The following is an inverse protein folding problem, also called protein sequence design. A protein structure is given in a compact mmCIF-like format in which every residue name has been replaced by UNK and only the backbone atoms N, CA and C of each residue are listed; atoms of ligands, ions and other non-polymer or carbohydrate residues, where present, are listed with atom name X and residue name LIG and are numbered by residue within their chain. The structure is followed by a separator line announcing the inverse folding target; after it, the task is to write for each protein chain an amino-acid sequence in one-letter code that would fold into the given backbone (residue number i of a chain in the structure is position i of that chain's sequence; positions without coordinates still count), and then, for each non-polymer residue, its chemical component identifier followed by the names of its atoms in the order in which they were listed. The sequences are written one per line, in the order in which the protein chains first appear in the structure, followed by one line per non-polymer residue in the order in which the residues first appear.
data_IF_365182932265
#
_entry.id   IF_365182932265
#
_cell.length_a   1.000
_cell.length_b   1.000
_cell.length_c   1.000
_cell.angle_alpha   90.00
_cell.angle_beta   90.00
_cell.angle_gamma   90.00
#
_symmetry.space_group_name_H-M   'P 1'
#
loop_
_entity.id
_entity.type
_entity.pdbx_description
1 polymer ?
#
# COMPACT_ATOMS: atom_id res chain seq x y z
N UNK A 1 -5.12 67.58 14.67
CA UNK A 1 -6.09 66.58 15.12
C UNK A 1 -5.52 65.27 13.92
N UNK A 2 -4.72 65.48 12.64
CA UNK A 2 -4.58 64.84 11.57
C UNK A 2 -3.63 63.50 11.47
N UNK A 3 -2.53 63.56 12.48
CA UNK A 3 -1.96 62.66 12.40
C UNK A 3 -2.32 61.38 13.48
N UNK A 4 -3.29 61.32 14.22
CA UNK A 4 -4.13 60.05 14.77
C UNK A 4 -5.06 59.56 14.22
N UNK A 5 -5.83 60.27 12.85
CA UNK A 5 -6.78 59.63 11.92
C UNK A 5 -5.99 58.77 11.05
N UNK A 6 -4.74 59.50 10.64
CA UNK A 6 -4.22 58.62 9.42
C UNK A 6 -3.48 57.47 9.97
N UNK A 7 -2.48 57.63 11.28
CA UNK A 7 -2.24 55.94 11.99
C UNK A 7 -3.48 55.56 12.17
N UNK A 8 -4.85 55.43 12.58
CA UNK A 8 -5.56 54.51 12.81
C UNK A 8 -6.45 53.98 11.26
N UNK A 9 -6.47 54.85 10.58
CA UNK A 9 -6.33 54.60 8.83
C UNK A 9 -5.37 53.06 8.61
N UNK A 10 -4.48 53.58 8.50
CA UNK A 10 -3.16 52.80 8.24
C UNK A 10 -3.08 51.53 8.94
N UNK A 11 -3.51 51.45 10.35
CA UNK A 11 -2.84 50.25 11.25
C UNK A 11 -4.65 49.33 10.70
N UNK A 12 -5.63 49.88 10.40
CA UNK A 12 -6.93 49.35 10.11
C UNK A 12 -7.11 49.01 8.38
N UNK A 13 -5.71 49.48 7.07
CA UNK A 13 -5.51 48.56 6.37
C UNK A 13 -4.61 47.75 6.22
N UNK A 14 -3.52 47.77 7.41
CA UNK A 14 -2.53 46.76 7.95
C UNK A 14 -3.71 45.68 8.13
N UNK A 15 -4.28 45.80 9.33
CA UNK A 15 -5.08 44.54 9.84
C UNK A 15 -5.85 43.94 8.20
N UNK A 16 -6.26 44.44 8.06
CA UNK A 16 -7.57 44.42 6.49
C UNK A 16 -6.27 43.34 5.88
N UNK A 17 -5.44 43.72 5.22
CA UNK A 17 -4.40 43.06 4.47
C UNK A 17 -3.82 41.68 5.00
N UNK A 18 -3.63 41.52 6.34
CA UNK A 18 -3.06 40.70 7.31
C UNK A 18 -4.18 39.76 7.13
N UNK A 19 -5.18 40.03 7.64
CA UNK A 19 -6.64 38.97 7.59
C UNK A 19 -6.51 38.60 6.17
N UNK A 20 -6.22 39.05 5.09
CA UNK A 20 -6.54 38.71 4.03
C UNK A 20 -5.90 37.61 3.93
N UNK A 21 -4.32 38.11 3.97
CA UNK A 21 -3.36 37.10 3.54
C UNK A 21 -3.51 36.03 4.54
N UNK A 22 -3.67 36.20 6.31
CA UNK A 22 -4.04 35.03 6.70
C UNK A 22 -5.41 33.76 6.30
N UNK A 23 -6.01 34.41 5.56
CA UNK A 23 -7.39 33.46 4.84
C UNK A 23 -6.76 32.59 3.68
N UNK A 24 -6.01 33.16 2.65
CA UNK A 24 -5.36 32.88 1.60
C UNK A 24 -4.26 31.80 2.35
N UNK A 25 -3.11 32.04 3.14
CA UNK A 25 -2.37 31.16 3.68
C UNK A 25 -2.82 30.14 4.64
N UNK A 26 -4.28 30.35 5.11
CA UNK A 26 -5.32 29.03 5.81
C UNK A 26 -5.75 28.75 4.88
N UNK A 27 -6.05 28.68 3.73
CA UNK A 27 -6.74 28.21 2.94
C UNK A 27 -6.16 27.03 2.45
N UNK A 28 -4.80 27.49 1.90
CA UNK A 28 -3.55 26.96 1.05
C UNK A 28 -3.04 25.71 1.62
N UNK A 29 -2.98 25.96 3.19
CA UNK A 29 -2.25 25.01 4.13
C UNK A 29 -3.74 23.80 4.01
N UNK A 30 -4.61 24.55 4.31
CA UNK A 30 -5.68 23.54 4.52
C UNK A 30 -5.96 22.33 3.13
N UNK A 31 -5.91 22.94 2.11
CA UNK A 31 -5.99 22.44 1.20
C UNK A 31 -4.68 21.27 0.59
N UNK A 32 -3.54 21.68 0.95
CA UNK A 32 -2.06 21.21 0.36
C UNK A 32 -2.56 19.65 2.12
N UNK A 33 -2.95 20.05 3.35
CA UNK A 33 -3.15 18.88 4.47
C UNK A 33 -3.93 17.70 4.02
N UNK A 34 -5.64 18.81 3.55
CA UNK A 34 -6.60 17.22 2.70
C UNK A 34 -5.54 16.79 2.02
N UNK A 35 -4.99 17.25 0.75
CA UNK A 35 -4.32 16.32 -0.26
C UNK A 35 -3.46 15.25 0.43
N UNK A 36 -2.43 16.01 1.49
CA UNK A 36 -1.66 15.21 2.20
C UNK A 36 -2.11 14.15 2.87
N UNK A 37 -3.27 14.10 3.99
CA UNK A 37 -3.92 13.20 4.62
C UNK A 37 -4.80 12.22 3.54
N UNK A 38 -5.26 12.46 2.26
CA UNK A 38 -5.80 11.82 2.08
C UNK A 38 -5.07 10.62 0.75
N UNK A 39 -3.54 11.27 0.77
CA UNK A 39 -2.63 10.05 0.39
C UNK A 39 -2.18 9.48 1.22
N UNK A 40 -2.11 9.44 2.29
CA UNK A 40 -1.53 8.79 3.53
C UNK A 40 -2.71 7.15 3.58
N UNK A 41 -4.29 7.87 3.78
CA UNK A 41 -5.03 7.01 3.79
C UNK A 41 -5.07 5.59 2.60
N UNK A 42 -4.67 6.74 2.12
CA UNK A 42 -4.82 5.75 0.70
C UNK A 42 -3.36 4.41 0.59
N UNK A 43 -2.47 5.06 1.14
CA UNK A 43 -1.27 4.68 0.94
C UNK A 43 -1.45 3.67 2.17
N UNK A 44 -1.91 4.00 3.29
CA UNK A 44 -2.20 2.55 4.55
C UNK A 44 -3.48 1.63 4.05
N UNK A 45 -4.36 1.98 3.19
CA UNK A 45 -4.85 0.82 2.84
C UNK A 45 -4.15 -0.08 2.02
N UNK A 46 -3.26 0.53 1.16
CA UNK A 46 -2.22 -0.48 0.35
C UNK A 46 -1.25 -1.20 1.14
N UNK A 47 -0.96 -0.69 2.00
CA UNK A 47 0.11 -1.15 3.16
C UNK A 47 -0.73 -2.57 3.70
N UNK A 48 -1.80 -2.31 4.18
CA UNK A 48 -2.73 -3.85 5.07
C UNK A 48 -3.15 -4.37 3.75
N UNK A 49 -3.23 -3.89 2.54
CA UNK A 49 -3.49 -5.13 1.72
C UNK A 49 -2.95 -6.04 1.25
N UNK A 50 -0.88 -5.78 0.94
CA UNK A 50 -0.47 -5.94 0.60
C UNK A 50 0.36 -7.00 2.04
N UNK A 51 0.17 -6.54 3.10
CA UNK A 51 0.32 -7.14 4.22
C UNK A 51 -0.26 -8.30 4.72
N UNK A 52 -1.79 -8.28 4.20
CA UNK A 52 -2.62 -9.51 4.58
C UNK A 52 -2.66 -10.45 3.88
N UNK A 53 -2.37 -9.90 2.02
CA UNK A 53 -1.86 -10.94 1.13
C UNK A 53 -1.04 -11.60 1.41
N UNK A 54 0.33 -10.97 1.58
CA UNK A 54 2.04 -11.58 1.92
C UNK A 54 1.41 -12.76 3.13
N UNK A 55 0.22 -12.06 4.52
CA UNK A 55 0.28 -13.25 5.24
C UNK A 55 -0.38 -14.49 5.19
N UNK A 56 -1.64 -14.50 4.15
CA UNK A 56 -2.16 -15.21 3.82
C UNK A 56 -1.17 -16.30 2.57
N UNK A 57 -0.94 -15.66 1.79
CA UNK A 57 -0.11 -16.24 1.13
C UNK A 57 1.10 -17.14 1.53
N UNK A 58 1.92 -16.71 2.57
CA UNK A 58 2.62 -17.45 3.38
C UNK A 58 2.14 -18.82 4.21
N UNK A 59 1.18 -18.34 4.97
CA UNK A 59 0.12 -19.44 5.58
C UNK A 59 0.15 -20.56 4.46
N UNK A 60 -0.49 -20.16 3.05
CA UNK A 60 -1.27 -21.41 2.24
C UNK A 60 -0.04 -21.62 1.40
N UNK A 61 0.90 -20.87 1.50
CA UNK A 61 2.45 -21.63 1.15
C UNK A 61 3.16 -22.87 1.80
N UNK A 62 3.14 -22.94 3.15
CA UNK A 62 3.88 -23.64 4.54
C UNK A 62 2.84 -24.09 4.31
N UNK A 63 1.23 -24.24 4.24
CA UNK A 63 0.15 -25.87 4.29
C UNK A 63 0.41 -26.60 3.08
N UNK A 64 0.90 -25.88 2.21
CA UNK A 64 1.34 -26.67 0.77
C UNK A 64 2.33 -27.95 0.61
N UNK A 65 3.32 -27.58 1.66
CA UNK A 65 4.44 -28.76 1.93
C UNK A 65 3.96 -29.98 2.88
N UNK A 66 2.99 -29.45 3.55
CA UNK A 66 2.55 -30.44 4.63
C UNK A 66 1.19 -31.30 3.71
N UNK A 67 0.84 -30.31 3.50
CA UNK A 67 -1.04 -30.99 3.11
C UNK A 67 -1.05 -30.69 1.56
N UNK A 68 -1.91 -31.72 0.88
CA UNK A 68 -2.91 -31.78 -0.34
C UNK A 68 -4.03 -30.45 0.05
N UNK A 69 -4.24 -30.29 -1.44
CA UNK A 69 -5.75 -28.97 -1.37
C UNK A 69 -7.03 -30.23 -1.54
N UNK A 70 -7.46 -30.33 -0.13
CA UNK A 70 -8.61 -31.15 0.40
C UNK A 70 -9.76 -30.13 0.24
N UNK A 71 -9.83 -28.73 0.51
CA UNK A 71 -10.62 -27.82 0.49
C UNK A 71 -10.20 -26.47 -0.33
N UNK A 72 -10.91 -26.47 -1.34
CA UNK A 72 -10.00 -25.11 -2.10
C UNK A 72 -11.07 -24.00 -1.79
N UNK A 73 -11.89 -24.04 -0.51
CA UNK A 73 -12.33 -22.64 -0.10
C UNK A 73 -11.24 -22.06 0.96
N UNK A 74 -9.48 -22.90 0.87
CA UNK A 74 -8.76 -22.40 1.46
C UNK A 74 -7.88 -21.17 0.55
N UNK A 75 -7.85 -21.38 -0.46
CA UNK A 75 -7.89 -20.47 -1.88
C UNK A 75 -8.47 -19.37 -1.73
N UNK A 76 -9.40 -19.22 -1.32
CA UNK A 76 -10.60 -18.09 -1.54
C UNK A 76 -10.04 -16.49 -1.47
N UNK A 77 -9.85 -16.90 0.18
CA UNK A 77 -9.17 -15.59 1.02
C UNK A 77 -8.46 -14.61 0.13
N UNK A 78 -6.85 -15.54 -0.35
CA UNK A 78 -5.98 -15.10 -1.69
C UNK A 78 -6.04 -14.62 -2.47
N UNK A 79 -7.12 -15.15 -3.25
CA UNK A 79 -7.75 -14.70 -4.60
C UNK A 79 -8.93 -13.63 -4.39
N UNK A 80 -9.52 -13.27 -3.15
CA UNK A 80 -10.25 -12.45 -2.80
C UNK A 80 -8.83 -10.71 -2.77
N UNK A 81 -8.06 -11.37 -1.83
CA UNK A 81 -7.01 -10.20 -1.61
C UNK A 81 -6.58 -9.85 -3.02
N UNK A 82 -5.92 -10.95 -3.61
CA UNK A 82 -5.21 -10.36 -4.84
C UNK A 82 -6.76 -9.80 -5.88
N UNK A 83 -7.73 -10.10 -6.16
CA UNK A 83 -8.80 -8.78 -6.58
C UNK A 83 -9.10 -7.87 -6.43
N UNK A 84 -9.00 -7.79 -4.84
CA UNK A 84 -8.94 -6.12 -4.28
C UNK A 84 -8.08 -5.33 -4.97
N UNK A 85 -6.82 -6.21 -4.89
CA UNK A 85 -5.59 -5.23 -5.63
C UNK A 85 -5.68 -4.83 -7.36
N UNK A 86 -6.57 -5.62 -7.85
CA UNK A 86 -6.89 -4.87 -9.23
C UNK A 86 -7.46 -3.79 -9.58
N UNK A 87 -8.46 -3.59 -8.58
CA UNK A 87 -9.09 -2.21 -8.36
C UNK A 87 -8.14 -0.93 -8.19
N UNK A 88 -7.02 -0.85 -7.38
CA UNK A 88 -6.25 0.41 -7.16
C UNK A 88 -4.44 -0.27 -7.56
N UNK A 89 -3.95 -1.40 -7.44
CA UNK A 89 -2.92 -1.95 -7.74
C UNK A 89 -1.98 -1.58 -8.86
N UNK A 90 -0.56 -1.41 -9.23
CA UNK A 90 0.13 -1.11 -10.30
C UNK A 90 -0.09 -2.50 -10.98
N UNK A 91 -0.51 -2.67 -12.55
CA UNK A 91 -0.60 -3.86 -13.14
C UNK A 91 0.54 -4.59 -12.78
N UNK A 92 2.10 -4.66 -12.64
CA UNK A 92 3.19 -4.93 -12.09
C UNK A 92 2.88 -5.61 -10.68
N UNK A 93 2.40 -5.19 -9.82
CA UNK A 93 1.68 -5.67 -8.39
C UNK A 93 0.63 -6.60 -8.96
N UNK A 94 -0.28 -6.41 -9.53
CA UNK A 94 -1.16 -7.48 -9.68
C UNK A 94 -0.89 -8.57 -10.40
N UNK A 95 0.11 -8.49 -11.18
CA UNK A 95 0.61 -9.62 -12.07
C UNK A 95 1.61 -10.32 -11.06
N UNK A 96 2.48 -9.91 -10.54
CA UNK A 96 3.34 -10.69 -9.24
C UNK A 96 2.28 -11.63 -8.49
N UNK A 97 0.71 -10.68 -7.61
CA UNK A 97 0.06 -11.33 -6.86
C UNK A 97 -0.12 -12.74 -7.86
N UNK A 98 -0.81 -12.88 -8.93
CA UNK A 98 -1.40 -13.60 -9.82
C UNK A 98 -0.47 -14.87 -9.75
N UNK A 99 0.75 -14.74 -10.41
CA UNK A 99 2.03 -15.93 -9.78
C UNK A 99 2.30 -16.07 -8.47
N UNK A 100 1.73 -15.51 -7.62
CA UNK A 100 2.16 -16.05 -6.12
C UNK A 100 1.04 -16.78 -6.20
N UNK A 101 -0.25 -16.63 -6.67
CA UNK A 101 -1.32 -17.52 -6.24
C UNK A 101 -1.41 -18.77 -7.11
N UNK A 102 -0.98 -18.66 -8.47
CA UNK A 102 -0.69 -19.80 -9.36
C UNK A 102 0.38 -20.53 -8.63
N UNK A 103 1.71 -20.36 -8.26
CA UNK A 103 2.58 -20.76 -7.25
C UNK A 103 2.25 -21.69 -6.04
N UNK A 104 1.44 -21.31 -5.55
CA UNK A 104 0.96 -21.97 -4.36
C UNK A 104 -0.36 -22.82 -4.38
N UNK A 105 -1.01 -22.58 -5.44
CA UNK A 105 -1.98 -23.45 -6.61
C UNK A 105 -1.11 -25.28 -6.78
N UNK A 106 -0.02 -24.60 -7.37
CA UNK A 106 1.04 -25.63 -7.89
C UNK A 106 1.75 -26.05 -6.81
N UNK A 107 1.99 -25.45 -5.88
CA UNK A 107 2.79 -26.36 -4.80
C UNK A 107 1.72 -27.03 -3.90
N UNK A 108 0.49 -27.09 -4.42
CA UNK A 108 -0.55 -28.43 -3.54
C UNK A 108 -0.50 -29.41 -4.58
N UNK A 109 -0.65 -29.61 -5.78
CA UNK A 109 -0.19 -30.74 -6.41
C UNK A 109 1.17 -31.12 -6.72
N UNK A 110 2.37 -30.44 -6.03
CA UNK A 110 3.57 -31.52 -6.10
C UNK A 110 3.50 -32.35 -5.39
N UNK A 111 4.52 -32.90 -5.69
CA UNK A 111 4.83 -34.20 -4.33
C UNK A 111 5.57 -33.79 -3.43
N UNK A 112 5.29 -33.76 -2.42
CA UNK A 112 5.08 -33.73 -0.62
C UNK A 112 6.56 -33.39 -1.10
N UNK A 113 7.30 -32.35 -0.50
CA UNK A 113 8.77 -31.52 -0.51
C UNK A 113 8.89 -31.74 1.06
N UNK A 114 10.15 -32.42 1.25
CA UNK A 114 10.42 -32.55 3.20
C UNK A 114 11.17 -31.53 3.50
N UNK A 115 10.52 -31.24 4.88
CA UNK A 115 10.79 -30.18 5.69
C UNK A 115 12.17 -29.23 5.23
N UNK A 116 13.24 -30.34 5.15
CA UNK A 116 14.78 -29.88 4.85
C UNK A 116 14.77 -28.98 3.46
N UNK A 117 13.82 -29.38 2.66
CA UNK A 117 14.07 -28.08 1.35
C UNK A 117 13.41 -26.74 1.43
N UNK A 118 12.71 -26.57 3.21
CA UNK A 118 12.42 -25.11 3.72
C UNK A 118 13.89 -24.33 3.74
N UNK A 119 14.94 -24.91 3.88
CA UNK A 119 16.33 -24.58 4.11
C UNK A 119 16.55 -23.51 2.55
N UNK A 120 16.27 -24.25 1.92
CA UNK A 120 16.70 -23.64 0.29
C UNK A 120 15.58 -22.33 -0.12
N UNK A 121 14.53 -22.56 0.82
CA UNK A 121 13.99 -20.77 0.63
C UNK A 121 14.68 -19.59 0.83
N UNK A 122 15.35 -19.06 -0.17
CA UNK A 122 16.02 -18.00 -0.26
C UNK A 122 15.63 -16.74 -0.94
N UNK A 123 15.88 -15.58 -1.22
CA UNK A 123 15.44 -14.28 -1.56
C UNK A 123 16.42 -14.67 -2.92
N UNK A 124 16.91 -15.05 -3.44
CA UNK A 124 17.45 -15.67 -4.53
C UNK A 124 16.98 -16.75 -5.60
N UNK A 125 16.42 -17.70 -4.24
CA UNK A 125 15.96 -18.97 -4.64
C UNK A 125 15.03 -19.34 -5.38
N UNK A 126 14.67 -20.08 -5.75
CA UNK A 126 12.92 -19.83 -7.23
C UNK A 126 12.08 -20.51 -5.98
N UNK A 127 12.29 -20.47 -4.70
CA UNK A 127 11.45 -21.14 -3.84
C UNK A 127 10.68 -20.21 -3.24
N UNK A 128 10.98 -18.97 -2.96
CA UNK A 128 10.51 -17.77 -2.64
C UNK A 128 9.28 -17.35 -3.73
N UNK A 129 7.95 -17.40 -2.95
CA UNK A 129 6.92 -17.32 -4.01
C UNK A 129 6.48 -15.60 -4.09
N UNK A 130 6.97 -14.84 -3.07
CA UNK A 130 6.44 -13.62 -2.70
C UNK A 130 7.87 -12.67 -2.50
N UNK A 131 9.17 -13.20 -2.87
CA UNK A 131 10.40 -11.99 -3.13
C UNK A 131 9.65 -10.96 -4.39
N UNK A 132 9.35 -11.20 -5.40
CA UNK A 132 8.75 -10.47 -6.82
C UNK A 132 7.73 -9.46 -6.64
N UNK A 133 7.07 -10.02 -5.79
CA UNK A 133 5.52 -9.18 -5.22
C UNK A 133 6.45 -8.28 -4.27
N UNK A 134 6.88 -8.63 -3.53
CA UNK A 134 7.23 -7.67 -2.30
C UNK A 134 8.08 -6.47 -3.05
N UNK A 135 9.05 -6.96 -4.25
CA UNK A 135 9.71 -5.69 -5.16
C UNK A 135 9.10 -5.32 -5.60
N UNK A 136 7.75 -5.93 -5.88
CA UNK A 136 6.42 -4.98 -6.86
C UNK A 136 6.19 -3.89 -6.01
N UNK A 137 5.38 -4.18 -4.76
CA UNK A 137 4.81 -3.36 -3.67
C UNK A 137 5.24 -2.30 -3.74
N UNK A 138 7.08 -2.56 -3.34
CA UNK A 138 7.80 -1.93 -2.81
C UNK A 138 8.15 -0.53 -3.64
N UNK A 139 8.36 -0.67 -5.13
CA UNK A 139 8.99 0.16 -6.18
C UNK A 139 6.88 0.77 -6.45
N UNK A 140 5.70 0.05 -6.32
CA UNK A 140 4.58 0.77 -6.10
C UNK A 140 4.73 2.34 -5.07
N UNK A 141 4.64 1.33 -4.21
CA UNK A 141 4.92 2.33 -2.69
C UNK A 141 5.76 3.70 -2.65
N UNK A 142 7.20 3.10 -3.66
CA UNK A 142 7.76 4.54 -3.73
C UNK A 142 7.62 5.61 -4.96
N UNK A 143 6.41 4.98 -5.90
CA UNK A 143 6.69 5.98 -6.93
C UNK A 143 5.37 6.74 -6.42
N UNK A 144 4.58 6.12 -5.84
CA UNK A 144 3.61 6.97 -4.88
C UNK A 144 3.87 8.11 -3.79
N UNK A 145 5.11 8.15 -3.50
CA UNK A 145 5.92 9.20 -2.69
C UNK A 145 6.35 10.79 -3.51
N UNK A 146 6.17 10.58 -4.37
CA UNK A 146 6.34 11.88 -5.32
C UNK A 146 4.69 12.63 -5.41
#
# INVERSE_FOLDING_TARGET
MDGAYVSAMAALAGSAIGALASITTSWLNQATQTRAAQRALDRSRREALYGDFIREASRLFVDAFENELEDPAKLVNLYALMSTMRLFGSPRTVDEAERVLNRIGAAYFAPNRELHDFSNITHHGELDPLAAFSEACRDEMLRQRI
#
